data_IF_445121563268
#
_entry.id   IF_445121563268
#
_cell.length_a   1.000
_cell.length_b   1.000
_cell.length_c   1.000
_cell.angle_alpha   90.00
_cell.angle_beta   90.00
_cell.angle_gamma   90.00
#
_symmetry.space_group_name_H-M   'P 1'
#
loop_
_entity.id
_entity.type
_entity.pdbx_description
1 polymer ?
#
# COMPACT_ATOMS: atom_id res chain seq x y z
N UNK A 1 21.34 -62.77 -50.59
CA UNK A 1 20.86 -62.81 -51.74
C UNK A 1 19.50 -63.55 -51.94
N UNK A 2 18.83 -64.46 -51.03
CA UNK A 2 17.92 -65.48 -51.13
C UNK A 2 16.35 -64.53 -50.54
N UNK A 3 16.86 -63.59 -49.18
CA UNK A 3 16.03 -62.59 -48.45
C UNK A 3 15.89 -61.47 -49.37
N UNK A 4 16.92 -60.83 -50.20
CA UNK A 4 16.25 -59.74 -50.87
C UNK A 4 15.58 -60.17 -52.31
N UNK A 5 15.59 -61.05 -53.09
CA UNK A 5 14.56 -61.97 -54.22
C UNK A 5 13.21 -62.16 -53.50
N UNK A 6 12.88 -61.63 -52.11
CA UNK A 6 11.54 -62.05 -51.72
C UNK A 6 11.05 -61.40 -51.30
N UNK A 7 11.35 -60.06 -51.22
CA UNK A 7 10.63 -58.92 -50.38
C UNK A 7 10.90 -58.52 -49.21
N UNK A 8 11.40 -59.89 -48.47
CA UNK A 8 11.50 -60.19 -46.92
C UNK A 8 12.42 -59.32 -46.22
N UNK A 9 13.41 -59.02 -46.92
CA UNK A 9 14.43 -58.05 -46.37
C UNK A 9 14.00 -56.75 -46.29
N UNK A 10 12.99 -56.08 -47.12
CA UNK A 10 11.84 -55.10 -47.04
C UNK A 10 11.15 -54.66 -46.15
N UNK A 11 10.33 -55.89 -45.44
CA UNK A 11 9.56 -56.31 -44.95
C UNK A 11 10.07 -56.32 -43.22
N UNK A 12 11.10 -56.33 -43.47
CA UNK A 12 12.35 -56.83 -41.61
C UNK A 12 12.45 -55.65 -41.43
N UNK A 13 12.94 -54.73 -42.54
CA UNK A 13 13.02 -53.40 -42.03
C UNK A 13 12.26 -52.35 -41.89
N UNK A 14 10.86 -52.52 -42.19
CA UNK A 14 9.64 -51.88 -42.23
C UNK A 14 9.19 -52.48 -40.66
N UNK A 15 9.30 -53.71 -40.41
CA UNK A 15 9.26 -54.22 -39.04
C UNK A 15 10.15 -53.24 -37.79
N UNK A 16 10.95 -53.57 -38.13
CA UNK A 16 12.05 -52.50 -37.47
C UNK A 16 12.11 -51.58 -37.21
N UNK A 17 11.59 -50.59 -38.29
CA UNK A 17 11.37 -48.90 -37.98
C UNK A 17 9.74 -49.20 -37.28
N UNK A 18 8.85 -49.87 -37.59
CA UNK A 18 7.61 -49.68 -36.69
C UNK A 18 8.06 -49.87 -35.69
N UNK A 19 8.69 -50.89 -34.63
CA UNK A 19 9.10 -51.50 -33.65
C UNK A 19 9.74 -49.74 -32.88
N UNK A 20 10.63 -49.67 -33.58
CA UNK A 20 11.17 -47.92 -33.17
C UNK A 20 10.15 -47.11 -33.09
N UNK A 21 9.22 -47.27 -33.45
CA UNK A 21 8.41 -46.01 -34.09
C UNK A 21 7.77 -46.25 -32.81
N UNK A 22 7.16 -47.11 -32.21
CA UNK A 22 6.04 -48.09 -31.50
C UNK A 22 7.00 -47.51 -29.97
N UNK A 23 8.23 -47.88 -30.09
CA UNK A 23 9.06 -47.46 -28.97
C UNK A 23 9.10 -45.84 -28.41
N UNK A 24 9.04 -45.23 -29.45
CA UNK A 24 9.07 -44.19 -29.07
C UNK A 24 7.78 -43.47 -28.72
N UNK A 25 6.80 -43.75 -29.29
CA UNK A 25 5.35 -43.13 -28.90
C UNK A 25 5.27 -43.91 -27.40
N UNK A 26 5.62 -44.90 -27.38
CA UNK A 26 5.56 -45.36 -25.89
C UNK A 26 5.96 -44.40 -24.35
N UNK A 27 7.46 -44.28 -25.44
CA UNK A 27 7.84 -43.33 -24.59
C UNK A 27 7.48 -41.56 -23.91
N UNK A 28 6.76 -41.04 -25.07
CA UNK A 28 6.09 -40.12 -25.27
C UNK A 28 4.64 -40.05 -24.57
N UNK A 29 4.11 -40.93 -24.76
CA UNK A 29 2.79 -41.49 -23.62
C UNK A 29 3.33 -41.30 -22.61
N UNK A 30 4.12 -42.10 -21.67
CA UNK A 30 4.66 -42.21 -20.70
C UNK A 30 4.96 -40.94 -19.72
N UNK A 31 5.93 -39.84 -20.75
CA UNK A 31 6.20 -38.91 -20.68
C UNK A 31 4.96 -37.96 -19.89
N UNK A 32 4.28 -37.91 -21.35
CA UNK A 32 2.36 -37.26 -21.19
C UNK A 32 2.13 -37.43 -20.06
N UNK A 33 1.79 -38.78 -19.76
CA UNK A 33 0.97 -39.58 -18.50
C UNK A 33 1.78 -38.87 -16.86
N UNK A 34 2.46 -38.68 -16.98
CA UNK A 34 3.66 -38.57 -15.88
C UNK A 34 3.57 -37.39 -15.76
N UNK A 35 3.83 -36.20 -16.76
CA UNK A 35 3.01 -34.66 -16.47
C UNK A 35 1.65 -34.43 -16.16
N UNK A 36 1.47 -35.30 -16.70
CA UNK A 36 -0.51 -35.06 -16.49
C UNK A 36 -0.83 -35.34 -14.69
N UNK A 37 -0.29 -36.47 -14.24
CA UNK A 37 -0.37 -36.75 -13.11
C UNK A 37 0.69 -35.72 -11.82
N UNK A 38 1.72 -34.96 -12.44
CA UNK A 38 2.31 -33.66 -11.53
C UNK A 38 1.70 -32.82 -11.56
N UNK A 39 0.83 -32.70 -12.72
CA UNK A 39 -0.20 -31.20 -12.72
C UNK A 39 -1.60 -31.77 -12.15
N UNK A 40 -1.50 -32.90 -11.71
CA UNK A 40 -3.12 -33.00 -10.90
C UNK A 40 -2.60 -33.03 -9.02
N UNK A 41 -1.51 -33.72 -8.84
CA UNK A 41 -0.49 -33.55 -7.90
C UNK A 41 -0.89 -32.14 -7.61
N UNK A 42 -0.01 -31.32 -8.22
CA UNK A 42 -0.04 -29.95 -7.94
C UNK A 42 -1.45 -29.05 -7.24
N UNK A 43 -2.46 -29.44 -8.68
CA UNK A 43 -3.88 -28.76 -8.24
C UNK A 43 -4.11 -29.39 -6.52
N UNK A 44 -3.97 -30.55 -6.38
CA UNK A 44 -4.60 -31.16 -5.43
C UNK A 44 -3.97 -30.29 -4.22
N UNK A 45 -2.77 -30.16 -3.81
CA UNK A 45 -1.88 -29.59 -3.02
C UNK A 45 -2.18 -28.31 -2.81
N UNK A 46 -2.67 -27.44 -3.96
CA UNK A 46 -2.95 -26.39 -4.22
C UNK A 46 -4.49 -25.84 -3.45
N UNK A 47 -5.41 -26.88 -3.63
CA UNK A 47 -6.53 -26.77 -3.02
C UNK A 47 -6.99 -26.94 -1.66
N UNK A 48 -5.81 -28.17 -0.82
CA UNK A 48 -5.56 -28.15 0.25
C UNK A 48 -5.45 -27.53 0.87
N UNK A 49 -4.14 -26.32 0.55
CA UNK A 49 -3.59 -24.98 0.71
C UNK A 49 -4.57 -24.18 1.42
N UNK A 50 -5.36 -23.83 0.11
CA UNK A 50 -6.87 -23.44 0.03
C UNK A 50 -8.05 -23.73 1.24
N UNK A 51 -8.22 -24.63 1.21
CA UNK A 51 -9.01 -25.27 2.54
C UNK A 51 -8.67 -25.35 4.03
N UNK A 52 -7.34 -25.30 4.06
CA UNK A 52 -6.78 -25.00 5.40
C UNK A 52 -6.45 -23.96 5.64
N UNK A 53 -6.45 -22.86 4.76
CA UNK A 53 -6.48 -21.51 4.48
C UNK A 53 -8.14 -20.83 5.41
N UNK A 54 -9.03 -21.57 4.64
CA UNK A 54 -10.19 -21.31 4.72
C UNK A 54 -10.30 -21.37 6.03
N UNK A 55 -10.30 -22.80 6.43
CA UNK A 55 -10.97 -23.42 7.98
C UNK A 55 -9.75 -22.61 8.98
N UNK A 56 -8.60 -21.84 8.83
CA UNK A 56 -8.11 -20.83 9.79
C UNK A 56 -8.46 -19.82 9.48
N UNK A 57 -9.03 -19.30 8.66
CA UNK A 57 -10.01 -18.23 8.52
C UNK A 57 -11.30 -17.94 9.36
N UNK A 58 -11.93 -19.48 8.80
CA UNK A 58 -13.03 -19.76 10.08
C UNK A 58 -12.63 -19.79 11.55
N UNK A 59 -11.87 -20.31 11.97
CA UNK A 59 -11.28 -20.32 13.45
C UNK A 59 -11.01 -18.80 14.06
N UNK A 60 -10.30 -17.53 12.71
CA UNK A 60 -9.89 -16.33 13.58
C UNK A 60 -11.16 -16.03 13.73
N UNK A 61 -11.98 -15.83 12.50
CA UNK A 61 -13.34 -15.00 13.02
C UNK A 61 -14.38 -15.91 13.79
N UNK A 62 -14.26 -16.83 14.05
CA UNK A 62 -14.90 -17.54 15.62
C UNK A 62 -14.11 -16.81 16.58
N UNK A 63 -12.84 -17.21 16.88
CA UNK A 63 -12.42 -15.85 17.98
C UNK A 63 -12.28 -15.12 18.25
N UNK A 64 -12.30 -14.20 16.89
CA UNK A 64 -12.85 -12.70 16.75
C UNK A 64 -14.57 -12.33 17.77
N UNK A 65 -15.13 -13.17 17.18
CA UNK A 65 -16.19 -12.98 17.24
C UNK A 65 -17.05 -13.49 19.22
N UNK A 66 -16.31 -14.48 19.62
CA UNK A 66 -15.71 -14.41 20.89
C UNK A 66 -14.61 -13.63 21.97
N UNK A 67 -14.09 -12.86 21.22
CA UNK A 67 -13.74 -11.72 21.82
C UNK A 67 -14.75 -10.29 22.12
N UNK A 68 -15.13 -10.28 20.88
CA UNK A 68 -16.42 -9.03 20.50
C UNK A 68 -17.39 -9.40 21.87
N UNK A 69 -18.06 -10.77 22.16
CA UNK A 69 -19.06 -11.02 22.58
C UNK A 69 -18.66 -11.14 24.51
N UNK A 70 -17.13 -10.87 24.82
CA UNK A 70 -16.37 -11.17 25.84
C UNK A 70 -16.66 -9.12 26.36
N UNK A 71 -15.88 -8.30 25.27
CA UNK A 71 -16.21 -6.92 25.44
C UNK A 71 -17.76 -6.67 25.25
N UNK A 72 -18.72 -7.21 25.16
CA UNK A 72 -19.96 -6.22 24.99
C UNK A 72 -20.95 -6.52 26.59
N UNK A 73 -20.33 -6.41 27.42
CA UNK A 73 -21.05 -6.26 28.90
C UNK A 73 -20.61 -4.81 29.38
N UNK A 74 -19.87 -4.14 28.29
CA UNK A 74 -19.95 -2.59 28.91
C UNK A 74 -19.38 -1.29 27.27
N UNK A 75 -18.85 -2.04 26.47
CA UNK A 75 -17.60 -0.96 25.37
C UNK A 75 -18.62 -0.15 24.37
N UNK A 76 -18.08 0.94 24.12
CA UNK A 76 -18.65 1.79 23.50
C UNK A 76 -17.81 1.23 21.96
N UNK A 77 -18.37 1.36 20.78
CA UNK A 77 -17.72 1.16 19.89
C UNK A 77 -17.59 2.24 19.04
N UNK A 78 -17.05 1.84 17.91
CA UNK A 78 -16.52 3.15 16.84
C UNK A 78 -18.01 3.55 16.20
N UNK A 79 -18.47 4.62 16.24
CA UNK A 79 -20.05 5.02 15.83
C UNK A 79 -20.19 5.05 14.46
N UNK A 80 -18.45 5.78 13.51
CA UNK A 80 -18.08 5.13 12.38
C UNK A 80 -17.02 5.70 11.86
N UNK A 81 -16.51 5.60 10.90
CA UNK A 81 -15.02 6.33 10.06
C UNK A 81 -15.49 6.66 8.97
N UNK A 82 -14.86 7.87 8.50
CA UNK A 82 -15.49 8.40 7.38
C UNK A 82 -13.59 9.25 6.43
N UNK A 83 -13.63 8.34 5.12
CA UNK A 83 -12.74 9.30 4.44
C UNK A 83 -12.98 10.60 3.89
N UNK A 84 -12.38 11.64 4.63
CA UNK A 84 -12.32 13.36 3.51
C UNK A 84 -11.67 13.48 2.89
N UNK A 85 -12.38 14.39 1.74
CA UNK A 85 -10.91 14.99 0.87
C UNK A 85 -11.60 16.55 0.54
N UNK A 86 -10.75 17.25 0.08
CA UNK A 86 -11.57 18.52 -0.90
C UNK A 86 -12.45 19.33 -0.06
N UNK A 87 -13.78 19.82 -0.41
CA UNK A 87 -15.13 20.23 0.67
C UNK A 87 -15.54 19.90 1.94
N UNK A 88 -15.35 18.63 1.55
CA UNK A 88 -15.94 17.50 2.75
C UNK A 88 -14.89 18.05 3.89
N UNK A 89 -13.62 17.38 3.59
CA UNK A 89 -12.85 17.86 4.86
C UNK A 89 -12.62 19.32 5.43
N UNK A 90 -12.63 20.23 4.27
CA UNK A 90 -13.09 21.89 4.54
C UNK A 90 -14.11 21.90 5.68
N UNK A 91 -15.37 21.21 5.67
CA UNK A 91 -16.50 21.69 6.06
C UNK A 91 -16.15 21.27 7.55
N UNK A 92 -15.31 20.06 7.56
CA UNK A 92 -14.91 19.06 9.11
C UNK A 92 -14.24 19.85 9.69
N UNK A 93 -13.31 20.57 9.35
CA UNK A 93 -12.12 21.35 9.81
C UNK A 93 -12.83 22.80 10.16
N UNK A 94 -13.51 23.69 9.95
CA UNK A 94 -14.34 24.72 9.80
C UNK A 94 -15.52 24.49 11.05
N UNK A 95 -15.86 22.97 11.18
CA UNK A 95 -16.67 23.02 12.27
C UNK A 95 -16.27 22.81 13.34
N UNK A 96 -14.58 22.04 13.50
CA UNK A 96 -13.44 22.18 14.59
C UNK A 96 -13.14 23.38 15.06
N UNK A 97 -12.57 24.06 13.90
CA UNK A 97 -12.02 25.73 14.22
C UNK A 97 -13.54 26.72 15.15
N UNK A 98 -14.68 26.49 14.60
CA UNK A 98 -15.76 27.23 14.74
C UNK A 98 -15.99 26.80 16.76
N UNK A 99 -15.81 25.98 16.95
CA UNK A 99 -16.25 25.56 18.31
C UNK A 99 -15.42 25.93 19.45
N UNK A 100 -16.31 26.80 20.01
CA UNK A 100 -15.76 27.17 21.21
C UNK A 100 -16.56 26.89 22.50
N UNK A 101 -15.60 27.30 23.62
CA UNK A 101 -16.09 26.49 25.00
C UNK A 101 -15.46 27.60 25.80
N UNK A 102 -15.60 27.59 27.27
CA UNK A 102 -15.20 28.44 28.46
C UNK A 102 -13.75 28.01 28.40
N UNK A 103 -12.89 28.97 29.66
CA UNK A 103 -11.41 27.99 29.47
C UNK A 103 -11.18 26.40 30.00
N UNK A 104 -10.23 26.33 29.21
CA UNK A 104 -10.14 24.66 29.54
C UNK A 104 -11.16 23.51 28.89
N UNK A 105 -11.84 24.29 28.22
CA UNK A 105 -12.93 23.43 27.87
C UNK A 105 -13.05 22.49 26.26
N UNK A 106 -11.44 22.41 25.57
CA UNK A 106 -11.64 21.92 24.65
C UNK A 106 -10.64 21.39 24.07
N UNK A 107 -10.61 19.99 24.63
CA UNK A 107 -9.09 19.14 24.12
C UNK A 107 -8.54 18.80 22.73
N UNK A 108 -7.60 19.24 22.10
CA UNK A 108 -6.81 18.47 21.54
C UNK A 108 -5.13 17.94 21.63
N UNK A 109 -5.34 16.84 21.12
CA UNK A 109 -4.22 16.01 21.35
C UNK A 109 -3.38 14.64 20.02
N UNK A 110 -2.86 15.32 19.64
CA UNK A 110 -1.92 14.03 18.82
C UNK A 110 -1.23 13.39 19.38
N UNK A 111 -2.02 11.83 18.96
CA UNK A 111 -1.58 10.57 19.62
C UNK A 111 -0.58 10.38 18.47
N UNK A 112 0.43 9.87 18.38
CA UNK A 112 1.17 9.64 16.88
C UNK A 112 1.77 7.71 17.23
N UNK A 113 1.77 7.22 18.42
CA UNK A 113 2.23 5.72 18.71
C UNK A 113 0.99 4.98 19.24
N UNK A 114 0.32 4.15 18.49
CA UNK A 114 -0.71 3.47 18.72
C UNK A 114 -0.28 2.03 19.96
N UNK A 115 1.30 1.92 20.36
CA UNK A 115 1.58 1.20 21.11
C UNK A 115 2.00 1.82 22.56
N UNK A 116 2.06 2.86 22.51
CA UNK A 116 2.47 4.13 24.37
C UNK A 116 1.01 4.04 24.39
N UNK A 117 1.06 3.74 25.86
CA UNK A 117 -0.10 4.58 26.70
C UNK A 117 -0.14 6.06 26.17
N UNK A 118 -1.87 5.97 26.49
CA UNK A 118 -2.40 7.65 26.29
C UNK A 118 -1.59 8.33 27.33
N UNK A 119 -1.39 9.47 27.31
CA UNK A 119 -0.94 10.48 28.30
C UNK A 119 -2.33 10.46 28.75
N UNK A 120 -2.36 10.73 30.64
CA UNK A 120 -3.19 10.81 31.51
C UNK A 120 -4.24 11.34 31.35
N UNK A 121 -3.93 13.19 31.23
CA UNK A 121 -5.12 13.69 30.12
C UNK A 121 -6.00 13.30 28.70
N UNK A 122 -5.27 12.65 28.14
CA UNK A 122 -5.87 12.09 27.63
C UNK A 122 -6.75 10.99 27.83
N UNK A 123 -6.60 10.12 28.20
CA UNK A 123 -7.35 8.43 29.06
C UNK A 123 -8.03 8.96 30.13
N UNK A 124 -8.24 10.53 30.51
CA UNK A 124 -9.32 10.85 31.72
C UNK A 124 -10.11 11.22 30.82
N UNK A 125 -9.78 12.35 29.68
CA UNK A 125 -11.23 13.09 28.75
C UNK A 125 -11.64 12.07 27.59
N UNK A 126 -11.08 10.90 27.25
CA UNK A 126 -11.27 10.18 26.51
C UNK A 126 -12.21 9.40 27.52
N UNK A 127 -12.21 9.25 28.34
CA UNK A 127 -12.98 7.64 29.46
C UNK A 127 -12.42 6.41 29.24
N UNK A 128 -13.99 5.96 28.86
CA UNK A 128 -14.49 4.49 28.39
C UNK A 128 -13.94 4.55 27.01
N UNK A 129 -13.68 5.24 26.69
CA UNK A 129 -12.85 5.66 24.60
C UNK A 129 -11.75 5.64 24.29
N UNK A 130 -11.03 5.27 25.72
CA UNK A 130 -9.44 5.40 25.95
C UNK A 130 -8.95 4.57 24.59
N UNK A 131 -9.35 3.46 24.81
CA UNK A 131 -8.82 2.36 24.21
C UNK A 131 -8.97 2.48 22.55
N UNK A 132 -10.24 3.08 21.97
CA UNK A 132 -10.36 3.22 20.68
C UNK A 132 -9.80 4.51 20.03
N UNK A 133 -9.37 5.40 21.18
CA UNK A 133 -8.97 6.21 20.83
C UNK A 133 -6.95 6.11 20.36
N UNK A 134 -6.76 5.24 21.34
CA UNK A 134 -5.22 5.06 21.03
C UNK A 134 -5.37 3.87 20.09
N UNK A 135 -6.45 3.15 19.81
CA UNK A 135 -5.80 2.42 18.22
C UNK A 135 -6.64 2.95 16.99
N UNK A 136 -7.10 4.35 17.22
CA UNK A 136 -7.19 5.31 16.10
C UNK A 136 -5.75 6.22 15.76
N UNK A 137 -4.48 5.75 16.44
CA UNK A 137 -2.93 6.39 16.19
C UNK A 137 -2.62 5.61 15.01
N UNK A 138 -1.61 6.54 14.15
CA UNK A 138 -1.72 8.28 14.11
C UNK A 138 -2.76 8.75 14.13
N UNK A 139 -3.20 9.71 15.19
CA UNK A 139 -4.29 10.70 14.77
C UNK A 139 -4.62 12.06 15.78
N UNK A 140 -4.81 12.62 15.60
CA UNK A 140 -5.18 13.96 16.26
C UNK A 140 -6.87 13.33 17.25
N UNK A 141 -6.89 13.52 18.36
CA UNK A 141 -7.96 13.31 18.90
C UNK A 141 -8.19 14.59 19.56
N UNK A 142 -10.03 14.90 19.50
CA UNK A 142 -10.79 16.21 19.78
C UNK A 142 -11.94 15.68 20.67
N UNK A 143 -11.61 16.13 21.50
CA UNK A 143 -13.14 16.00 22.76
C UNK A 143 -13.37 17.29 23.27
N UNK A 144 -14.83 17.88 23.68
CA UNK A 144 -14.73 18.97 25.01
C UNK A 144 -15.09 18.06 26.59
N UNK A 145 -15.29 19.21 27.21
CA UNK A 145 -15.80 19.11 28.59
C UNK A 145 -16.92 18.59 28.86
N UNK A 146 -18.04 19.01 27.24
CA UNK A 146 -19.56 18.19 27.50
C UNK A 146 -19.45 17.07 27.04
N UNK A 147 -18.66 16.88 26.33
CA UNK A 147 -18.78 15.78 25.37
C UNK A 147 -20.02 15.62 24.33
N UNK A 148 -19.19 16.86 23.86
CA UNK A 148 -20.11 17.11 22.13
C UNK A 148 -20.08 16.47 21.35
N UNK A 149 -18.39 16.68 21.09
CA UNK A 149 -17.47 16.43 20.34
C UNK A 149 -16.93 15.18 21.05
N UNK A 150 -16.67 13.86 19.77
CA UNK A 150 -15.65 13.35 20.56
C UNK A 150 -15.13 12.30 19.20
N UNK A 151 -14.22 12.97 18.40
CA UNK A 151 -13.65 12.52 17.04
C UNK A 151 -11.80 12.12 16.80
N UNK A 152 -11.23 10.97 16.10
CA UNK A 152 -10.03 11.44 15.70
C UNK A 152 -9.97 11.77 14.62
N UNK A 153 -9.14 12.31 13.87
CA UNK A 153 -8.66 12.70 12.69
C UNK A 153 -7.43 11.80 12.40
N UNK A 154 -6.99 11.60 11.60
CA UNK A 154 -5.33 10.73 11.16
C UNK A 154 -5.42 11.82 10.16
N UNK A 155 -4.43 12.64 9.91
CA UNK A 155 -3.45 13.42 8.89
C UNK A 155 -3.10 12.62 7.98
N UNK A 156 -2.68 13.10 7.14
CA UNK A 156 -1.73 12.60 5.90
C UNK A 156 -0.27 13.22 6.85
N UNK A 157 -0.55 14.15 7.43
CA UNK A 157 0.63 14.85 8.02
C UNK A 157 0.89 14.95 9.64
N UNK A 158 1.48 13.71 10.33
CA UNK A 158 1.35 13.81 10.91
C UNK A 158 2.07 14.22 12.40
N UNK A 159 1.43 15.81 13.10
CA UNK A 159 2.34 16.94 13.56
C UNK A 159 3.35 15.76 15.26
N UNK A 160 3.93 16.54 15.62
CA UNK A 160 4.86 16.08 16.70
C UNK A 160 3.70 15.85 18.00
N UNK A 161 4.00 14.75 18.79
CA UNK A 161 2.98 14.28 20.06
C UNK A 161 2.41 15.43 20.93
N UNK A 162 1.40 16.10 21.10
CA UNK A 162 1.04 17.53 22.16
C UNK A 162 -0.55 16.93 22.67
N UNK A 163 -0.76 17.64 23.84
CA UNK A 163 -1.85 17.64 24.62
C UNK A 163 -2.01 19.14 24.69
N UNK A 164 -3.47 19.86 24.61
CA UNK A 164 -3.49 21.09 24.70
C UNK A 164 -4.91 21.44 25.25
N UNK A 165 -5.09 22.25 26.16
CA UNK A 165 -6.78 22.40 26.75
C UNK A 165 -6.79 24.32 26.40
N UNK A 166 -8.01 24.36 25.44
CA UNK A 166 -8.22 25.74 24.97
C UNK A 166 -9.34 25.90 25.50
N UNK A 167 -9.56 27.09 24.58
CA UNK A 167 -11.32 27.74 24.07
C UNK A 167 -11.67 26.99 23.36
N UNK A 168 -11.05 27.01 22.43
CA UNK A 168 -11.02 26.11 20.78
C UNK A 168 -9.83 25.12 20.38
N UNK A 169 -10.37 24.24 20.04
CA UNK A 169 -9.15 23.07 19.08
C UNK A 169 -8.46 23.74 18.03
N UNK A 170 -7.30 23.08 18.48
CA UNK A 170 -5.94 23.10 17.63
C UNK A 170 -5.94 22.12 16.28
N UNK A 171 -6.31 23.07 15.27
CA UNK A 171 -6.09 22.70 14.00
C UNK A 171 -5.59 23.46 12.90
N UNK A 172 -4.26 23.28 12.67
CA UNK A 172 -3.80 23.72 11.54
C UNK A 172 -3.48 23.02 10.39
N UNK A 173 -3.69 23.80 9.02
CA UNK A 173 -4.25 23.34 7.73
C UNK A 173 -3.27 22.42 6.63
N UNK A 174 -1.44 22.97 7.96
CA UNK A 174 -0.38 22.11 7.24
C UNK A 174 -0.65 20.89 7.31
N UNK A 175 -1.60 20.08 8.41
CA UNK A 175 -1.80 18.63 8.67
C UNK A 175 -2.31 17.89 7.68
N UNK A 176 -3.16 18.90 7.16
CA UNK A 176 -4.71 18.34 6.49
C UNK A 176 -4.55 18.22 4.98
N UNK A 177 -3.79 19.35 4.29
CA UNK A 177 -3.86 20.13 3.24
C UNK A 177 -2.45 20.54 2.68
N UNK A 178 -2.25 20.54 1.58
CA UNK A 178 -0.83 21.32 0.67
C UNK A 178 -0.82 23.00 1.04
N UNK A 179 -0.16 23.42 1.58
CA UNK A 179 0.01 24.48 2.04
C UNK A 179 1.17 25.50 2.07
N UNK A 180 1.11 26.63 1.43
CA UNK A 180 2.76 27.17 0.49
C UNK A 180 3.13 26.31 -0.35
N UNK A 181 4.30 26.26 -0.10
CA UNK A 181 5.17 25.51 -1.66
C UNK A 181 5.26 24.21 -1.56
N UNK A 182 5.32 23.40 -2.28
CA UNK A 182 5.34 21.72 -2.13
C UNK A 182 6.00 21.61 -3.39
N UNK A 183 6.93 20.41 -2.94
CA UNK A 183 7.87 19.71 -4.04
C UNK A 183 6.53 18.05 -3.79
N UNK A 184 5.80 17.58 -4.60
CA UNK A 184 5.20 16.46 -4.18
C UNK A 184 5.86 15.46 -5.53
N UNK A 185 6.25 14.33 -4.90
CA UNK A 185 6.73 13.24 -6.16
C UNK A 185 6.26 11.51 -6.13
N UNK A 186 5.43 10.69 -7.33
CA UNK A 186 5.54 9.91 -7.10
C UNK A 186 6.74 9.11 -7.63
N UNK A 187 7.01 7.74 -6.75
CA UNK A 187 7.95 6.82 -7.11
C UNK A 187 7.91 5.60 -6.91
N UNK A 188 8.15 5.30 -8.41
CA UNK A 188 7.80 3.50 -8.83
C UNK A 188 8.87 2.59 -9.27
N UNK A 189 8.74 1.57 -9.37
CA UNK A 189 10.33 0.76 -10.49
C UNK A 189 10.17 0.93 -12.02
N UNK A 190 9.24 1.62 -11.93
CA UNK A 190 9.25 1.83 -14.05
C UNK A 190 8.34 3.34 -14.03
N UNK A 191 8.29 3.96 -13.12
CA UNK A 191 7.18 5.58 -13.31
C UNK A 191 7.65 5.92 -11.74
N UNK A 192 8.08 7.89 -12.60
CA UNK A 192 8.17 8.90 -11.92
C UNK A 192 8.00 10.26 -12.52
N UNK A 193 7.07 10.73 -11.85
CA UNK A 193 6.37 11.99 -11.57
C UNK A 193 7.13 12.87 -10.07
N UNK A 194 6.88 13.98 -10.57
CA UNK A 194 7.15 15.31 -9.63
C UNK A 194 6.26 16.67 -10.13
N UNK A 195 5.43 17.01 -8.84
CA UNK A 195 5.39 18.33 -9.49
C UNK A 195 5.14 19.31 -8.32
N UNK A 196 5.25 20.92 -9.02
CA UNK A 196 5.37 21.80 -8.01
C UNK A 196 3.95 22.36 -7.27
N UNK A 197 3.93 22.38 -5.94
CA UNK A 197 2.00 23.13 -5.98
C UNK A 197 2.50 24.39 -5.05
N UNK A 198 1.66 25.12 -4.97
CA UNK A 198 1.22 26.42 -4.17
C UNK A 198 -0.02 26.28 -3.74
N UNK A 199 -0.28 26.30 -2.69
CA UNK A 199 -1.68 26.19 -2.02
C UNK A 199 -2.51 25.59 -2.37
N UNK A 200 -2.31 24.27 -2.84
CA UNK A 200 -2.35 22.98 -3.73
C UNK A 200 -2.97 22.75 -4.79
N UNK A 201 -2.66 24.29 -5.66
CA UNK A 201 -2.61 24.26 -6.98
C UNK A 201 -1.22 24.09 -7.81
N UNK A 202 -1.21 22.93 -9.09
CA UNK A 202 -0.21 22.57 -9.41
C UNK A 202 0.69 23.85 -10.60
N UNK A 203 1.58 24.12 -10.50
CA UNK A 203 2.39 24.96 -10.91
C UNK A 203 3.31 24.75 -12.22
N UNK A 204 3.73 23.35 -11.59
CA UNK A 204 4.93 22.68 -12.54
C UNK A 204 4.72 21.39 -12.69
N UNK A 205 5.15 20.65 -13.75
CA UNK A 205 4.56 19.04 -13.94
C UNK A 205 6.22 18.46 -14.60
N UNK A 206 6.90 17.35 -14.24
CA UNK A 206 7.77 16.74 -14.79
C UNK A 206 7.58 14.90 -14.69
N UNK A 207 7.80 13.96 -15.42
CA UNK A 207 7.79 12.43 -15.17
C UNK A 207 7.84 11.78 -16.67
N UNK A 208 8.71 10.47 -16.20
CA UNK A 208 8.77 9.95 -17.47
C UNK A 208 8.28 8.29 -17.18
N UNK A 209 8.38 7.29 -18.23
CA UNK A 209 7.97 5.91 -17.85
C UNK A 209 9.28 5.71 -18.07
N UNK A 210 10.02 4.14 -17.51
CA UNK A 210 10.99 3.55 -17.67
C UNK A 210 10.22 1.89 -18.28
N UNK A 211 11.19 1.27 -19.40
CA UNK A 211 11.10 -0.03 -19.87
C UNK A 211 11.69 -1.07 -18.92
N UNK A 212 11.27 -1.42 -17.34
CA UNK A 212 12.17 -2.04 -16.37
C UNK A 212 10.90 -2.82 -16.59
N UNK A 213 11.79 -4.36 -16.91
CA UNK A 213 10.90 -5.64 -17.45
C UNK A 213 9.73 -6.02 -16.05
N UNK A 214 8.66 -6.46 -16.76
CA UNK A 214 7.36 -6.73 -15.04
C UNK A 214 8.22 -8.50 -15.04
N UNK A 215 8.01 -9.20 -14.00
CA UNK A 215 8.30 -10.43 -13.56
C UNK A 215 7.18 -11.19 -14.30
N UNK A 216 8.08 -11.98 -15.40
CA UNK A 216 7.17 -13.09 -16.20
C UNK A 216 7.71 -14.51 -15.48
N UNK A 217 6.75 -15.15 -14.97
CA UNK A 217 6.97 -16.29 -14.50
C UNK A 217 7.48 -17.44 -15.50
N UNK A 218 8.37 -17.28 -16.11
CA UNK A 218 8.63 -18.46 -17.20
C UNK A 218 9.88 -18.97 -16.81
N UNK A 219 10.26 -20.20 -15.54
CA UNK A 219 11.16 -21.34 -15.78
C UNK A 219 12.18 -21.01 -15.14
N UNK A 220 12.44 -21.55 -14.50
CA UNK A 220 14.20 -21.81 -14.20
C UNK A 220 15.08 -21.83 -15.46
N UNK A 221 16.72 -21.02 -14.75
CA UNK A 221 17.54 -21.35 -15.51
C UNK A 221 17.83 -19.70 -16.14
N UNK A 222 17.19 -19.20 -15.89
CA UNK A 222 17.52 -17.46 -16.53
C UNK A 222 17.15 -16.53 -15.60
N UNK A 223 16.21 -17.25 -14.14
CA UNK A 223 15.89 -15.73 -13.52
C UNK A 223 17.05 -14.83 -12.84
N UNK A 224 18.41 -15.30 -12.93
CA UNK A 224 19.25 -14.56 -11.88
C UNK A 224 19.77 -13.29 -13.07
N UNK A 225 19.82 -13.59 -13.95
CA UNK A 225 20.28 -12.41 -14.90
C UNK A 225 19.38 -11.82 -15.18
N UNK A 226 17.88 -11.82 -14.97
CA UNK A 226 16.76 -11.21 -15.58
C UNK A 226 16.89 -10.40 -14.47
N UNK A 227 16.62 -10.75 -13.43
CA UNK A 227 16.76 -10.01 -11.65
C UNK A 227 17.42 -9.11 -11.70
N UNK A 228 19.27 -9.38 -12.04
CA UNK A 228 20.18 -8.11 -12.30
C UNK A 228 20.37 -7.40 -13.63
N UNK A 229 19.21 -7.65 -14.60
CA UNK A 229 19.36 -6.45 -15.65
C UNK A 229 17.90 -5.66 -14.85
N UNK A 230 17.26 -6.44 -14.35
CA UNK A 230 16.04 -5.49 -14.06
C UNK A 230 16.29 -4.50 -12.43
N UNK A 231 17.36 -5.24 -11.79
CA UNK A 231 17.56 -4.40 -10.77
C UNK A 231 18.64 -2.90 -10.85
N UNK A 232 19.50 -3.51 -12.42
CA UNK A 232 20.01 -2.33 -13.27
C UNK A 232 19.52 -1.31 -13.78
N UNK A 233 17.72 -2.03 -14.54
CA UNK A 233 17.27 -0.89 -14.78
C UNK A 233 16.41 0.01 -14.24
N UNK A 234 15.92 -0.03 -13.00
CA UNK A 234 15.25 0.33 -11.95
C UNK A 234 16.46 1.09 -11.06
N UNK A 235 17.78 0.64 -10.92
CA UNK A 235 18.50 1.31 -10.59
C UNK A 235 19.24 3.16 -11.46
N UNK A 236 19.41 2.92 -12.53
CA UNK A 236 18.95 4.00 -13.76
C UNK A 236 18.03 4.51 -13.80
N UNK A 237 16.40 4.24 -13.96
CA UNK A 237 15.31 4.76 -13.46
C UNK A 237 15.71 5.57 -12.15
N UNK A 238 15.85 5.24 -10.86
CA UNK A 238 16.36 6.34 -9.61
C UNK A 238 16.96 6.92 -10.06
N UNK A 239 18.18 6.79 -10.63
CA UNK A 239 19.28 7.98 -10.43
C UNK A 239 18.39 8.72 -11.62
N UNK A 240 17.77 8.61 -12.25
CA UNK A 240 17.00 9.62 -13.40
C UNK A 240 16.03 10.43 -12.54
N UNK A 241 15.06 9.93 -11.57
CA UNK A 241 14.09 10.42 -10.67
C UNK A 241 15.00 11.39 -9.75
N UNK A 242 15.94 10.54 -9.13
CA UNK A 242 16.94 11.48 -8.58
C UNK A 242 17.42 13.10 -8.71
N UNK A 243 17.42 12.62 -10.24
CA UNK A 243 18.18 13.96 -10.84
C UNK A 243 17.00 14.91 -11.06
N UNK A 244 15.92 14.14 -11.40
CA UNK A 244 14.94 15.20 -12.02
C UNK A 244 14.41 16.06 -10.60
N UNK A 245 14.39 15.27 -9.40
CA UNK A 245 13.44 15.43 -8.23
C UNK A 245 14.59 16.91 -7.81
N UNK A 246 15.70 16.65 -7.28
CA UNK A 246 16.76 17.79 -6.83
C UNK A 246 16.80 18.35 -7.87
N UNK A 247 16.82 18.80 -9.05
CA UNK A 247 16.61 19.62 -9.49
C UNK A 247 14.98 20.97 -9.74
N UNK A 248 13.66 20.22 -9.15
CA UNK A 248 12.75 20.62 -8.75
C UNK A 248 12.83 21.52 -7.17
N UNK A 249 13.57 20.99 -6.73
CA UNK A 249 13.33 21.11 -5.33
C UNK A 249 14.38 22.33 -5.25
N UNK A 250 15.76 22.47 -5.90
CA UNK A 250 16.21 23.51 -5.96
C UNK A 250 15.95 24.71 -6.66
N UNK A 251 15.32 24.66 -7.68
CA UNK A 251 14.74 25.55 -8.52
C UNK A 251 13.36 26.44 -7.62
N UNK A 252 12.77 25.40 -7.31
CA UNK A 252 11.22 25.71 -6.56
C UNK A 252 11.74 26.08 -5.13
N UNK A 253 12.68 25.85 -4.49
CA UNK A 253 13.19 26.12 -2.98
C UNK A 253 11.55 26.00 -2.30
N UNK A 254 10.61 24.67 -2.18
CA UNK A 254 9.67 24.56 -1.27
C UNK A 254 9.75 24.69 0.03
N UNK A 255 8.72 24.91 0.71
CA UNK A 255 8.43 24.63 2.04
C UNK A 255 8.80 23.20 2.54
N UNK A 256 8.02 22.74 1.67
CA UNK A 256 8.22 21.07 2.01
C UNK A 256 8.11 19.83 0.97
N UNK A 257 9.10 18.79 1.07
CA UNK A 257 8.91 17.89 -0.10
C UNK A 257 8.25 16.70 0.42
N UNK A 258 7.68 16.04 -0.53
CA UNK A 258 6.88 14.66 0.15
C UNK A 258 6.28 13.94 -1.19
N UNK A 259 7.16 12.60 -0.99
CA UNK A 259 7.18 11.62 -2.27
C UNK A 259 6.55 10.49 -1.55
N UNK A 260 5.75 10.02 -2.77
CA UNK A 260 4.87 8.82 -2.81
C UNK A 260 5.33 7.88 -3.78
N UNK A 261 4.92 6.17 -2.68
CA UNK A 261 5.51 5.45 -4.22
C UNK A 261 5.36 4.14 -3.51
N UNK A 262 5.87 3.05 -4.08
CA UNK A 262 6.53 1.43 -4.24
C UNK A 262 7.35 1.69 -2.84
N UNK A 263 7.05 0.81 -1.99
CA UNK A 263 8.04 0.82 -0.76
C UNK A 263 9.19 0.23 -1.32
N UNK A 264 9.65 -0.59 -2.05
CA UNK A 264 10.63 -1.53 -2.15
C UNK A 264 12.02 -0.44 -2.75
N UNK A 265 10.96 0.71 -3.74
CA UNK A 265 12.41 1.77 -4.29
C UNK A 265 12.21 3.18 -3.69
N UNK A 266 11.22 3.61 -3.02
CA UNK A 266 11.00 4.94 -2.32
C UNK A 266 11.96 5.13 -1.47
N UNK A 267 12.70 4.34 -0.50
CA UNK A 267 13.70 4.38 0.18
C UNK A 267 15.07 4.69 -0.14
N UNK A 268 15.29 4.58 -1.52
CA UNK A 268 16.63 5.24 -2.13
C UNK A 268 16.08 6.41 -2.54
N UNK A 269 15.57 7.22 -2.71
CA UNK A 269 14.93 9.08 -2.63
C UNK A 269 14.65 9.43 -1.16
N UNK A 270 14.70 8.43 0.12
CA UNK A 270 13.27 8.87 1.04
C UNK A 270 14.53 10.42 1.34
N UNK A 271 15.61 10.09 1.41
CA UNK A 271 16.55 11.24 2.29
C UNK A 271 16.03 12.68 1.68
N UNK A 272 15.57 12.51 0.65
CA UNK A 272 15.61 13.81 -0.03
C UNK A 272 14.11 14.23 0.40
N UNK A 273 13.54 13.96 0.97
CA UNK A 273 12.25 14.23 1.41
C UNK A 273 11.75 14.15 2.82
N UNK A 274 10.82 15.23 3.26
CA UNK A 274 9.99 15.93 4.73
C UNK A 274 9.38 14.06 5.26
N UNK A 275 8.20 14.19 4.26
CA UNK A 275 7.81 12.97 4.29
C UNK A 275 7.87 12.16 2.90
N UNK A 276 7.88 10.79 3.55
CA UNK A 276 7.01 9.23 2.41
C UNK A 276 5.90 8.67 2.66
N UNK A 277 5.02 8.18 1.70
CA UNK A 277 3.85 7.30 2.23
C UNK A 277 4.00 6.18 0.87
N UNK A 278 3.56 5.40 1.20
CA UNK A 278 3.37 3.96 0.33
C UNK A 278 1.94 4.54 -0.69
N UNK A 279 2.03 4.25 -2.17
CA UNK A 279 0.54 4.22 -2.85
C UNK A 279 0.89 3.19 -3.72
N UNK A 280 -0.72 2.93 -4.47
CA UNK A 280 -0.72 2.21 -5.62
C UNK A 280 -0.76 2.88 -6.53
N UNK A 281 -0.91 4.36 -6.67
CA UNK A 281 -1.05 5.06 -7.74
C UNK A 281 -0.32 4.65 -9.39
N UNK A 282 -1.08 4.25 -10.48
CA UNK A 282 -0.15 4.20 -11.35
C UNK A 282 -0.84 4.50 -12.42
N UNK A 283 -0.38 3.89 -13.95
CA UNK A 283 -0.62 4.59 -15.14
C UNK A 283 0.25 5.63 -15.21
N UNK A 284 -0.12 6.71 -16.44
CA UNK A 284 0.70 7.57 -16.85
C UNK A 284 1.63 8.14 -15.70
N UNK A 285 2.70 9.03 -15.85
CA UNK A 285 3.37 9.86 -14.70
C UNK A 285 2.46 10.68 -14.52
N UNK A 286 1.64 11.56 -15.18
CA UNK A 286 0.64 12.93 -15.01
C UNK A 286 -0.93 12.36 -13.83
N UNK A 287 -1.01 10.97 -14.55
CA UNK A 287 -2.30 10.47 -13.77
C UNK A 287 -1.60 9.15 -12.73
N UNK A 288 -0.76 8.96 -12.44
CA UNK A 288 -0.34 8.41 -11.26
C UNK A 288 -0.20 9.69 -9.73
N UNK A 289 0.68 11.05 -10.55
CA UNK A 289 0.71 11.54 -9.91
C UNK A 289 -0.65 12.53 -9.34
N UNK A 290 -1.30 12.63 -9.90
CA UNK A 290 -2.77 13.16 -9.40
C UNK A 290 -3.45 12.67 -8.79
N UNK A 291 -3.45 11.15 -8.87
CA UNK A 291 -4.12 10.03 -7.90
C UNK A 291 -3.32 10.24 -6.86
N UNK A 292 -1.84 9.61 -6.54
CA UNK A 292 -1.19 9.97 -5.90
C UNK A 292 -1.34 11.42 -4.65
N UNK A 293 -1.58 12.27 -4.95
CA UNK A 293 -1.54 13.84 -4.47
C UNK A 293 -2.86 13.36 -3.81
N UNK A 294 -4.01 13.06 -4.63
CA UNK A 294 -5.52 12.82 -4.24
C UNK A 294 -5.50 11.83 -3.04
N UNK A 295 -4.76 11.03 -3.12
CA UNK A 295 -4.74 9.77 -2.16
C UNK A 295 -4.08 10.11 -0.95
N UNK A 296 -2.90 10.63 -0.70
CA UNK A 296 -2.20 11.44 0.45
C UNK A 296 -2.83 12.50 0.89
N UNK A 297 -3.46 13.13 0.40
CA UNK A 297 -4.42 14.36 1.01
C UNK A 297 -5.52 13.92 2.03
N UNK A 298 -5.78 12.72 1.80
CA UNK A 298 -7.26 12.06 2.61
C UNK A 298 -6.55 11.66 3.96
N UNK A 299 -8.05 12.63 4.96
CA UNK A 299 -7.78 12.15 6.28
C UNK A 299 -8.72 11.44 6.87
N UNK A 300 -8.43 10.70 7.41
CA UNK A 300 -9.42 9.53 8.08
C UNK A 300 -10.05 10.22 9.20
N UNK A 301 -11.26 10.28 9.74
CA UNK A 301 -12.37 10.34 10.56
C UNK A 301 -12.90 9.25 11.18
N UNK A 302 -12.45 9.35 12.70
CA UNK A 302 -13.44 8.23 13.31
C UNK A 302 -14.07 8.80 14.08
N UNK A 303 -15.29 8.34 14.46
CA UNK A 303 -15.90 9.06 15.58
C UNK A 303 -16.61 7.54 16.79
N UNK A 304 -16.40 8.43 18.31
CA UNK A 304 -16.55 7.79 19.18
C UNK A 304 -17.72 7.64 19.81
#
# INVERSE_FOLDING_TARGET
>A
MLDELLGRAELKARIQELEEEKHHLERQLAAESERRSDAVADRQQAEQRVNKLEDKIIELEDRLDREADRETATDRTVRGTESLRGGRLAAVLDRLRSFQTGPEGALSAAVVDAEAALPETVSEAAGDCGPLVRRAAPAIYYTDDAGLVSVALRPPITPEGFVDWAETFRVDESWFRPTGSLVFGVVRADVFAVGVYEDGDRTEFAGFESNVKSDHSKGGFSQGRFERIRNEQIDDHLDEARELLVDHIDRANPDRVILTGEQSVLQELSGLADHTASTDAGGKPEAALDHAMTDFWTTRLVRF
#
